data_IF_782770240426
#
_entry.id   IF_782770240426
#
_cell.length_a   1.000
_cell.length_b   1.000
_cell.length_c   1.000
_cell.angle_alpha   90.00
_cell.angle_beta   90.00
_cell.angle_gamma   90.00
#
_symmetry.space_group_name_H-M   'P 1'
#
loop_
_entity.id
_entity.type
_entity.pdbx_description
1 polymer ?
#
# COMPACT_ATOMS: atom_id res chain seq x y z
N UNK A 1 56.68 -11.25 -67.16
CA UNK A 1 55.01 -10.79 -66.75
C UNK A 1 54.48 -9.92 -65.44
N UNK A 2 54.41 -8.79 -65.58
CA UNK A 2 54.41 -7.86 -64.35
C UNK A 2 52.79 -7.84 -63.99
N UNK A 3 52.54 -8.65 -62.56
CA UNK A 3 51.55 -8.90 -62.18
C UNK A 3 50.92 -7.18 -61.63
N UNK A 4 50.06 -6.53 -62.14
CA UNK A 4 49.23 -5.27 -61.67
C UNK A 4 48.87 -5.39 -60.39
N UNK A 5 48.94 -4.78 -59.17
CA UNK A 5 48.08 -4.56 -58.14
C UNK A 5 46.18 -4.21 -58.27
N UNK A 6 45.51 -4.98 -58.05
CA UNK A 6 44.16 -4.88 -58.10
C UNK A 6 43.92 -3.79 -57.40
N UNK A 7 43.89 -2.36 -56.93
CA UNK A 7 43.54 -1.59 -55.84
C UNK A 7 41.64 -0.80 -56.31
N UNK A 8 40.98 -2.19 -56.06
CA UNK A 8 39.76 -1.42 -56.31
C UNK A 8 38.94 -1.60 -54.75
N UNK A 9 39.11 -1.63 -53.47
CA UNK A 9 38.23 -1.29 -52.20
C UNK A 9 38.19 -0.33 -51.87
N UNK A 10 37.22 0.02 -52.48
CA UNK A 10 36.50 1.27 -51.80
C UNK A 10 35.50 0.85 -50.14
N UNK A 11 36.06 1.34 -49.25
CA UNK A 11 35.79 1.34 -47.78
C UNK A 11 34.01 1.47 -47.87
N UNK A 12 33.10 0.56 -47.62
CA UNK A 12 31.87 0.60 -47.47
C UNK A 12 31.58 1.91 -46.16
N UNK A 13 30.96 2.52 -46.50
CA UNK A 13 31.08 3.97 -45.60
C UNK A 13 30.76 2.79 -43.92
N UNK A 14 31.59 3.14 -43.16
CA UNK A 14 31.20 2.30 -41.50
C UNK A 14 29.95 3.14 -41.14
N UNK A 15 28.93 2.41 -40.86
CA UNK A 15 27.85 3.22 -40.17
C UNK A 15 28.04 3.80 -39.03
N UNK A 16 28.14 4.50 -38.92
CA UNK A 16 28.56 5.24 -37.28
C UNK A 16 27.89 4.93 -36.21
N UNK A 17 28.38 4.45 -34.95
CA UNK A 17 27.32 3.36 -34.24
C UNK A 17 26.21 4.29 -34.03
N UNK A 18 24.91 3.98 -34.83
CA UNK A 18 23.97 4.22 -34.18
C UNK A 18 23.58 4.52 -32.29
N UNK A 19 23.93 5.07 -31.94
CA UNK A 19 23.53 5.26 -30.85
C UNK A 19 21.95 5.45 -30.58
N UNK A 20 21.37 3.98 -30.15
CA UNK A 20 20.08 3.47 -30.31
C UNK A 20 19.96 4.49 -28.78
N UNK A 21 19.02 5.69 -28.79
CA UNK A 21 18.46 6.19 -28.19
C UNK A 21 17.61 6.25 -26.62
N UNK A 22 18.87 5.95 -25.90
CA UNK A 22 18.58 4.81 -24.81
C UNK A 22 17.59 5.69 -24.38
N UNK A 23 16.51 5.34 -24.35
CA UNK A 23 14.75 6.18 -24.34
C UNK A 23 15.57 6.06 -22.63
N UNK A 24 15.24 7.54 -22.24
CA UNK A 24 15.70 8.28 -20.89
C UNK A 24 14.17 7.79 -20.18
N UNK A 25 14.15 6.83 -19.69
CA UNK A 25 13.17 6.72 -18.76
C UNK A 25 12.78 7.40 -17.60
N UNK A 26 11.97 8.11 -17.43
CA UNK A 26 11.57 9.33 -16.20
C UNK A 26 10.94 8.13 -15.32
N UNK A 27 11.07 8.64 -13.32
CA UNK A 27 9.87 8.42 -12.90
C UNK A 27 8.46 7.69 -13.16
N UNK A 28 8.25 7.07 -12.83
CA UNK A 28 6.56 6.50 -12.86
C UNK A 28 6.25 5.45 -11.57
N UNK A 29 4.89 6.32 -11.06
CA UNK A 29 4.89 5.84 -9.70
C UNK A 29 3.52 4.82 -9.93
N UNK A 30 3.18 3.73 -9.31
CA UNK A 30 2.23 2.91 -8.77
C UNK A 30 2.17 2.61 -7.84
N UNK A 31 0.95 2.68 -7.26
CA UNK A 31 -0.16 2.48 -5.79
C UNK A 31 -0.46 1.20 -5.43
N UNK A 32 -0.73 -0.20 -6.61
CA UNK A 32 -0.71 -1.28 -6.66
C UNK A 32 -0.86 -1.83 -5.14
N UNK A 33 0.63 -1.20 -4.55
CA UNK A 33 1.07 -2.12 -3.24
C UNK A 33 0.82 -1.24 -2.17
N UNK A 34 0.30 -0.18 -2.55
CA UNK A 34 -0.09 0.84 -1.30
C UNK A 34 -0.62 0.37 -0.20
N UNK A 35 -0.70 0.81 0.68
CA UNK A 35 -1.59 0.24 2.08
C UNK A 35 -1.17 1.59 3.54
N UNK A 36 -2.77 1.68 3.78
CA UNK A 36 -2.64 2.58 5.13
C UNK A 36 -2.34 1.39 6.17
N UNK A 37 -1.43 1.71 7.36
CA UNK A 37 -1.70 0.25 8.46
C UNK A 37 -1.04 1.27 9.66
N UNK A 38 -1.44 1.01 11.02
CA UNK A 38 -0.92 1.24 12.12
C UNK A 38 0.77 1.93 11.84
N UNK A 39 0.39 3.02 12.25
CA UNK A 39 1.99 3.99 12.44
C UNK A 39 2.54 4.34 10.95
N UNK A 40 1.62 4.05 10.11
CA UNK A 40 2.06 4.86 8.52
C UNK A 40 0.73 4.83 7.70
N UNK A 41 0.37 6.01 8.48
CA UNK A 41 -1.52 6.64 7.92
C UNK A 41 -1.12 8.07 8.05
N UNK A 42 -2.36 8.26 7.48
CA UNK A 42 -3.00 9.91 6.87
C UNK A 42 -3.99 10.58 7.96
N UNK A 43 -4.17 10.01 9.09
CA UNK A 43 -5.12 10.79 9.95
C UNK A 43 -4.58 11.84 10.78
N UNK A 44 -2.83 12.10 11.45
CA UNK A 44 -2.21 13.01 11.09
C UNK A 44 -1.66 14.41 9.97
N UNK A 45 -2.36 14.20 9.09
CA UNK A 45 -1.86 15.14 7.78
C UNK A 45 -2.54 15.66 7.86
N UNK A 46 -2.35 17.19 7.15
CA UNK A 46 -3.17 18.37 6.98
C UNK A 46 -3.22 18.16 5.33
N UNK A 47 -4.65 18.91 4.91
CA UNK A 47 -4.49 19.09 3.29
C UNK A 47 -3.24 19.78 2.55
N UNK A 48 -2.37 20.59 3.52
CA UNK A 48 -1.17 21.15 2.80
C UNK A 48 0.22 19.90 2.94
N UNK A 49 -0.35 18.97 3.75
CA UNK A 49 0.68 17.82 3.70
C UNK A 49 0.44 17.06 2.44
N UNK A 50 -0.62 17.13 1.95
CA UNK A 50 -1.05 16.03 1.05
C UNK A 50 -0.83 16.83 -0.51
N UNK A 51 -1.07 18.33 -0.42
CA UNK A 51 -0.26 18.98 -1.49
C UNK A 51 1.56 18.64 -1.77
N UNK A 52 1.71 19.24 -0.76
CA UNK A 52 3.64 18.82 -0.65
C UNK A 52 3.75 17.50 -1.10
N UNK A 53 3.02 16.39 -0.65
CA UNK A 53 3.21 14.87 -1.22
C UNK A 53 3.01 14.61 -2.85
N UNK A 54 1.90 15.29 -3.28
CA UNK A 54 1.47 15.36 -4.50
C UNK A 54 3.00 16.41 -5.47
N UNK A 55 3.63 17.08 -4.96
CA UNK A 55 4.24 18.17 -5.69
C UNK A 55 5.75 17.04 -5.57
N UNK A 56 6.02 16.67 -4.53
CA UNK A 56 7.20 15.30 -4.41
C UNK A 56 7.28 14.64 -5.73
N UNK A 57 5.95 14.00 -6.26
CA UNK A 57 5.98 13.08 -6.74
C UNK A 57 5.68 13.51 -8.57
N UNK A 58 5.28 14.44 -8.40
CA UNK A 58 5.46 15.33 -9.50
C UNK A 58 7.15 15.86 -9.94
N UNK A 59 7.73 16.31 -8.87
CA UNK A 59 9.22 16.66 -9.31
C UNK A 59 10.34 15.42 -9.78
N UNK A 60 9.76 14.38 -8.93
CA UNK A 60 10.08 13.05 -9.32
C UNK A 60 10.21 12.47 -10.83
N UNK A 61 8.58 12.84 -10.69
CA UNK A 61 8.41 12.05 -12.05
C UNK A 61 9.01 13.36 -13.04
N UNK A 62 9.56 13.94 -12.93
CA UNK A 62 9.96 15.23 -14.02
C UNK A 62 11.58 14.24 -14.09
N UNK A 63 11.89 13.83 -13.63
CA UNK A 63 13.75 13.22 -13.36
C UNK A 63 13.78 11.93 -14.22
N UNK A 64 15.21 11.79 -14.94
CA UNK A 64 15.58 10.48 -15.60
C UNK A 64 16.09 9.76 -14.38
N UNK A 65 15.09 8.43 -14.62
CA UNK A 65 15.81 7.30 -13.13
C UNK A 65 17.55 7.48 -13.29
N UNK A 66 18.02 7.23 -14.55
CA UNK A 66 19.18 6.81 -14.44
C UNK A 66 20.13 8.18 -13.59
N UNK A 67 20.12 8.64 -13.83
CA UNK A 67 20.48 10.57 -13.88
C UNK A 67 20.05 10.88 -12.09
N UNK A 68 19.16 10.52 -12.04
CA UNK A 68 19.00 10.66 -10.22
C UNK A 68 19.96 9.66 -9.69
N UNK A 69 20.02 8.26 -10.27
CA UNK A 69 20.36 7.66 -8.80
C UNK A 69 22.00 7.38 -9.10
N UNK A 70 22.82 8.29 -10.41
CA UNK A 70 24.34 8.54 -10.32
C UNK A 70 24.50 9.63 -9.72
N UNK A 71 23.36 10.17 -9.42
CA UNK A 71 23.82 11.45 -8.86
C UNK A 71 23.72 10.99 -7.29
N UNK A 72 25.01 11.46 -6.49
CA UNK A 72 25.05 11.47 -5.18
C UNK A 72 24.24 12.42 -4.26
N UNK A 73 24.19 13.60 -4.74
CA UNK A 73 24.19 15.36 -3.81
C UNK A 73 22.57 15.10 -4.45
N UNK A 74 21.89 14.63 -5.11
CA UNK A 74 20.66 14.53 -5.74
C UNK A 74 19.90 13.50 -4.20
N UNK A 75 20.41 12.05 -4.49
CA UNK A 75 20.42 11.42 -3.60
C UNK A 75 20.13 11.86 -2.48
N UNK A 76 21.35 12.07 -1.82
CA UNK A 76 21.25 12.79 -0.68
C UNK A 76 20.10 13.62 -0.15
N UNK A 77 20.15 14.82 -1.20
CA UNK A 77 19.24 16.06 -1.10
C UNK A 77 17.47 15.43 -0.38
N UNK A 78 17.07 14.26 -1.32
CA UNK A 78 16.20 13.25 -1.22
C UNK A 78 16.12 12.61 -0.35
N UNK A 79 17.25 12.54 0.50
CA UNK A 79 17.20 10.79 1.59
C UNK A 79 16.92 9.69 0.77
N UNK A 80 17.19 9.51 -0.65
CA UNK A 80 17.31 8.22 -1.44
C UNK A 80 18.03 7.48 -0.76
N UNK A 81 17.46 6.17 -0.12
CA UNK A 81 18.45 5.35 0.08
C UNK A 81 17.43 3.94 0.38
N UNK A 82 18.16 3.06 0.68
CA UNK A 82 17.75 1.64 1.10
C UNK A 82 17.24 2.04 2.82
N UNK A 83 16.33 0.86 3.34
CA UNK A 83 15.95 0.90 4.74
C UNK A 83 16.68 0.31 5.33
N UNK A 84 17.19 0.66 6.20
CA UNK A 84 17.94 0.18 7.30
C UNK A 84 17.05 -0.90 8.32
N UNK A 85 16.84 -1.78 7.88
CA UNK A 85 15.63 -2.79 9.05
C UNK A 85 16.48 -3.26 10.33
N UNK A 86 17.82 -3.04 10.75
CA UNK A 86 18.00 -3.23 12.04
C UNK A 86 18.39 -1.77 12.87
N UNK A 87 17.83 -0.77 12.33
CA UNK A 87 17.49 0.40 13.07
C UNK A 87 16.68 0.35 14.69
N UNK A 88 17.00 0.87 15.60
CA UNK A 88 16.55 1.26 16.32
C UNK A 88 15.25 1.80 16.86
N UNK A 89 14.02 0.87 17.07
CA UNK A 89 12.62 1.18 17.15
C UNK A 89 11.63 1.44 15.67
N UNK A 90 12.46 0.71 14.72
CA UNK A 90 11.38 0.20 13.44
C UNK A 90 9.86 -0.39 13.83
N UNK A 91 9.05 0.05 13.95
CA UNK A 91 7.47 -0.51 14.17
C UNK A 91 7.38 -1.82 13.27
N UNK A 92 7.96 -2.07 12.19
CA UNK A 92 7.37 -3.23 11.34
C UNK A 92 8.84 -3.68 10.97
N UNK A 93 9.05 -4.87 10.22
CA UNK A 93 9.81 -5.42 9.51
C UNK A 93 9.32 -6.02 7.97
N UNK A 94 10.34 -5.89 7.03
CA UNK A 94 10.43 -6.17 5.88
C UNK A 94 8.56 -7.39 5.28
N UNK A 95 9.26 -8.87 6.31
CA UNK A 95 8.43 -9.53 6.38
C UNK A 95 6.78 -8.91 6.87
N UNK A 96 6.29 -8.18 7.29
CA UNK A 96 5.12 -7.88 8.31
C UNK A 96 4.29 -7.43 6.89
N UNK A 97 5.24 -6.81 5.74
CA UNK A 97 4.42 -5.95 4.67
C UNK A 97 3.79 -7.03 3.75
N UNK A 98 3.00 -8.42 4.20
CA UNK A 98 2.52 -9.39 3.72
C UNK A 98 1.57 -9.26 2.22
N UNK A 99 1.19 -7.77 1.97
CA UNK A 99 0.09 -7.90 0.71
C UNK A 99 1.06 -7.23 -0.24
N UNK A 100 2.95 -7.09 -0.47
CA UNK A 100 3.73 -7.27 -1.73
C UNK A 100 3.83 -8.64 -2.00
N UNK A 101 4.16 -9.13 -3.09
CA UNK A 101 4.26 -10.21 -4.07
C UNK A 101 5.50 -10.69 -2.90
N UNK A 102 5.41 -12.07 -2.68
CA UNK A 102 6.49 -12.82 -2.54
C UNK A 102 7.73 -12.51 -2.89
N UNK A 103 7.62 -12.62 -4.02
CA UNK A 103 9.12 -12.66 -5.31
C UNK A 103 9.93 -10.93 -5.43
N UNK A 104 8.85 -9.85 -4.75
CA UNK A 104 9.49 -8.73 -4.11
C UNK A 104 9.86 -8.69 -3.06
N UNK A 105 9.05 -9.23 -2.31
CA UNK A 105 8.70 -8.75 -0.92
C UNK A 105 10.41 -9.99 0.00
N UNK A 106 10.44 -11.01 -0.85
CA UNK A 106 11.62 -11.93 -0.39
C UNK A 106 12.94 -11.90 -0.81
N UNK A 107 13.12 -10.84 -2.33
CA UNK A 107 13.88 -10.64 -2.81
C UNK A 107 14.87 -9.47 -2.49
N UNK A 108 15.57 -8.93 -1.45
CA UNK A 108 15.97 -7.82 -0.98
C UNK A 108 16.88 -7.15 -2.15
N UNK A 109 17.46 -8.15 -3.04
CA UNK A 109 18.94 -7.95 -3.81
C UNK A 109 18.62 -7.57 -4.73
N UNK A 110 17.49 -7.71 -5.24
CA UNK A 110 16.64 -7.12 -7.02
C UNK A 110 15.91 -5.95 -6.55
N UNK A 111 15.14 -6.12 -5.23
CA UNK A 111 14.14 -5.39 -4.90
C UNK A 111 13.99 -5.03 -3.86
N UNK A 112 15.18 -4.25 -3.40
CA UNK A 112 15.36 -3.44 -1.99
C UNK A 112 14.37 -2.12 -1.68
N UNK A 113 13.76 -2.59 -0.70
CA UNK A 113 12.88 -1.37 0.17
C UNK A 113 13.93 -0.22 0.11
N UNK A 114 13.01 0.88 -0.40
CA UNK A 114 13.89 2.12 -0.21
C UNK A 114 13.02 3.09 -0.11
N UNK A 115 13.66 4.27 0.62
CA UNK A 115 12.80 5.57 0.76
C UNK A 115 13.56 6.52 0.12
N UNK A 116 12.64 7.44 0.42
CA UNK A 116 12.62 9.25 0.24
C UNK A 116 11.96 10.31 0.70
N UNK A 117 12.56 11.03 1.24
CA UNK A 117 11.76 12.57 2.04
C UNK A 117 10.92 13.13 1.32
N UNK A 118 9.57 13.49 1.44
CA UNK A 118 8.83 14.37 1.25
C UNK A 118 9.39 15.98 1.39
N UNK A 119 9.82 16.13 2.37
CA UNK A 119 10.50 17.15 2.98
C UNK A 119 10.84 16.62 4.34
N UNK A 120 12.19 17.54 5.14
CA UNK A 120 12.69 17.29 6.43
C UNK A 120 11.71 17.18 7.05
N UNK A 121 10.80 17.69 7.20
CA UNK A 121 9.46 17.79 8.28
C UNK A 121 8.22 17.46 7.77
N UNK A 122 8.37 16.64 6.31
CA UNK A 122 6.89 15.99 5.76
C UNK A 122 6.90 14.27 6.09
N UNK A 123 7.82 13.79 6.83
CA UNK A 123 8.31 12.55 6.19
C UNK A 123 8.56 11.90 5.18
N UNK A 124 7.73 10.74 5.00
CA UNK A 124 8.98 9.81 3.97
C UNK A 124 8.05 9.31 3.12
N UNK A 125 8.21 8.59 2.30
CA UNK A 125 7.55 7.68 1.62
C UNK A 125 8.70 6.56 0.75
N UNK A 126 7.77 5.20 1.39
CA UNK A 126 8.27 3.91 1.22
C UNK A 126 7.91 3.36 0.01
N UNK A 127 8.88 2.79 -0.59
CA UNK A 127 8.52 2.00 -1.88
C UNK A 127 9.81 0.85 -2.80
N UNK A 128 9.67 0.22 -3.55
CA UNK A 128 10.81 -0.42 -4.62
C UNK A 128 10.11 -0.17 -5.92
N UNK A 129 11.78 -0.43 -6.65
CA UNK A 129 11.23 -0.22 -8.31
C UNK A 129 11.17 -1.93 -8.72
N UNK A 130 9.92 -1.98 -9.70
CA UNK A 130 9.63 -3.00 -10.25
C UNK A 130 10.53 -3.41 -11.23
N UNK A 131 10.63 -4.73 -12.32
CA UNK A 131 11.43 -5.31 -13.13
C UNK A 131 11.00 -3.70 -14.98
N UNK A 132 10.05 -3.40 -13.95
CA UNK A 132 9.59 -2.56 -15.56
C UNK A 132 10.15 -1.00 -15.18
N UNK A 133 10.59 -0.46 -14.13
CA UNK A 133 11.28 0.84 -13.77
C UNK A 133 9.73 1.57 -13.34
N UNK A 134 9.22 0.45 -12.74
CA UNK A 134 8.09 1.53 -11.74
C UNK A 134 8.46 1.31 -10.45
N UNK A 135 8.55 2.56 -9.76
CA UNK A 135 8.49 2.54 -8.46
C UNK A 135 7.19 2.54 -7.97
N UNK A 136 7.00 1.65 -7.06
CA UNK A 136 5.99 0.78 -6.70
C UNK A 136 5.51 1.66 -4.79
N UNK A 137 4.97 2.44 -4.38
CA UNK A 137 4.54 3.08 -3.37
C UNK A 137 3.81 1.92 -2.62
N UNK A 138 4.19 1.81 -1.08
CA UNK A 138 4.27 0.88 -0.71
C UNK A 138 3.50 1.48 0.67
N UNK A 139 4.65 2.77 1.19
CA UNK A 139 3.81 3.22 2.67
C UNK A 139 4.04 4.43 2.53
N UNK A 140 3.49 5.50 3.11
CA UNK A 140 3.44 6.72 3.39
C UNK A 140 4.06 6.75 5.15
N UNK A 141 4.99 7.35 5.32
CA UNK A 141 5.25 7.75 6.53
C UNK A 141 5.18 9.16 6.85
N UNK A 142 4.56 9.81 7.28
CA UNK A 142 3.97 11.70 7.37
C UNK A 142 5.33 11.73 8.99
N UNK A 143 4.99 10.86 9.56
CA UNK A 143 5.77 11.23 11.44
C UNK A 143 7.25 10.45 11.27
N UNK A 144 7.73 9.86 9.90
CA UNK A 144 9.29 9.12 10.01
C UNK A 144 9.50 7.80 10.69
N UNK A 145 8.47 7.28 10.95
CA UNK A 145 8.90 5.81 11.72
C UNK A 145 9.38 5.06 11.18
N UNK A 146 9.52 4.80 9.86
CA UNK A 146 10.59 3.86 9.53
C UNK A 146 11.64 3.57 9.71
N UNK A 147 12.24 4.75 9.60
CA UNK A 147 13.65 4.97 10.21
C UNK A 147 13.97 6.52 11.59
N UNK A 148 13.61 5.99 12.93
CA UNK A 148 13.30 6.82 13.96
C UNK A 148 15.05 7.51 14.35
N UNK A 149 14.76 9.16 14.01
CA UNK A 149 16.27 9.41 14.06
C UNK A 149 16.30 10.04 15.68
N UNK A 150 17.67 9.64 15.57
CA UNK A 150 18.19 10.24 16.96
C UNK A 150 18.45 11.49 17.54
N UNK A 151 17.92 12.01 16.61
CA UNK A 151 17.62 13.70 17.04
C UNK A 151 16.32 13.84 17.88
N UNK A 152 15.53 13.36 17.80
CA UNK A 152 14.13 12.85 18.25
C UNK A 152 13.84 11.54 18.91
N UNK A 153 15.34 11.31 19.38
CA UNK A 153 15.53 9.77 20.52
C UNK A 153 14.90 8.38 20.02
N UNK A 154 14.72 8.43 18.92
CA UNK A 154 14.67 6.86 17.75
C UNK A 154 12.92 7.06 18.60
N UNK A 155 11.77 7.83 18.47
CA UNK A 155 10.19 7.66 18.67
C UNK A 155 9.56 7.41 18.01
N UNK A 156 8.81 6.56 18.06
CA UNK A 156 7.38 6.08 17.11
C UNK A 156 6.29 7.15 17.44
N UNK A 157 5.78 7.67 16.70
CA UNK A 157 4.48 8.59 16.68
C UNK A 157 3.11 7.56 16.21
N UNK A 158 2.01 7.30 17.06
CA UNK A 158 0.94 7.46 16.65
C UNK A 158 -0.16 7.83 15.67
N UNK A 159 -0.43 7.08 14.53
CA UNK A 159 -1.44 7.37 13.81
C UNK A 159 -1.96 6.01 13.00
N UNK A 160 -3.56 6.36 13.20
CA UNK A 160 -4.21 5.38 12.48
C UNK A 160 -5.01 5.54 10.94
N UNK A 161 -5.24 4.46 9.88
CA UNK A 161 -5.58 4.62 9.09
C UNK A 161 -6.79 5.13 9.07
N UNK A 162 -6.78 6.37 8.21
CA UNK A 162 -7.86 7.19 7.56
C UNK A 162 -8.86 6.43 6.94
N UNK A 163 -10.33 6.40 7.72
CA UNK A 163 -11.55 5.97 6.63
C UNK A 163 -11.84 6.92 5.14
N UNK A 164 -11.81 6.55 4.25
CA UNK A 164 -12.75 7.59 2.99
C UNK A 164 -13.74 7.71 3.26
N UNK A 165 -14.58 8.88 3.11
CA UNK A 165 -16.08 9.16 3.01
C UNK A 165 -16.75 8.06 2.29
N UNK A 166 -16.57 7.36 1.21
CA UNK A 166 -17.78 6.57 0.85
C UNK A 166 -17.45 5.43 2.17
N UNK A 167 -16.32 4.77 3.09
CA UNK A 167 -16.31 3.68 4.15
C UNK A 167 -17.33 4.47 5.10
N UNK A 168 -17.07 6.00 5.61
CA UNK A 168 -17.70 6.42 6.33
C UNK A 168 -19.21 6.64 6.39
N UNK A 169 -19.91 7.13 4.67
CA UNK A 169 -20.71 6.86 4.52
C UNK A 169 -21.60 5.57 4.36
N UNK A 170 -20.60 4.54 3.92
CA UNK A 170 -21.50 2.84 4.30
C UNK A 170 -21.08 2.40 5.52
N UNK A 171 -20.81 3.10 6.25
CA UNK A 171 -21.13 2.86 7.96
C UNK A 171 -22.26 3.40 8.78
N UNK A 172 -22.38 5.01 7.95
CA UNK A 172 -23.30 5.47 8.81
C UNK A 172 -24.90 4.93 8.38
N UNK A 173 -24.77 4.32 7.06
CA UNK A 173 -25.98 3.75 5.94
C UNK A 173 -26.23 2.47 7.04
N UNK A 174 -25.20 1.45 7.77
CA UNK A 174 -25.02 0.26 8.59
C UNK A 174 -25.27 0.71 9.80
N UNK A 175 -24.97 1.95 10.27
CA UNK A 175 -25.45 2.45 11.64
C UNK A 175 -27.12 2.84 11.90
N UNK A 176 -27.68 3.29 10.76
CA UNK A 176 -29.00 3.46 10.49
C UNK A 176 -29.96 2.41 10.14
N UNK A 177 -29.79 1.53 9.35
CA UNK A 177 -29.88 0.09 9.40
C UNK A 177 -30.32 -0.22 10.47
N UNK A 178 -29.31 -0.41 11.04
CA UNK A 178 -29.13 -1.70 12.59
C UNK A 178 -29.56 -1.06 13.95
N UNK A 179 -30.51 0.07 13.61
CA UNK A 179 -30.94 1.10 14.90
C UNK A 179 -32.26 1.42 14.71
N UNK A 180 -33.79 0.54 15.16
CA UNK A 180 -35.30 1.18 14.94
C UNK A 180 -34.86 2.64 15.67
N UNK A 181 -34.67 3.94 15.05
CA UNK A 181 -34.94 4.93 15.42
C UNK A 181 -36.15 5.66 15.35
N UNK A 182 -37.00 4.69 15.04
CA UNK A 182 -38.27 5.17 15.09
C UNK A 182 -39.17 4.74 16.52
N UNK A 183 -39.56 4.78 17.38
CA UNK A 183 -40.87 3.87 18.46
C UNK A 183 -42.28 4.31 17.67
N UNK A 184 -42.49 4.59 16.98
CA UNK A 184 -43.59 4.61 15.89
C UNK A 184 -43.63 3.60 15.04
N UNK A 185 -44.31 2.70 14.85
CA UNK A 185 -44.05 1.65 13.11
C UNK A 185 -44.40 2.52 12.17
N UNK A 186 -45.54 3.49 12.00
CA UNK A 186 -45.95 4.09 11.06
C UNK A 186 -44.85 5.68 10.76
N UNK A 187 -43.83 5.82 11.54
CA UNK A 187 -43.03 6.74 10.94
C UNK A 187 -42.41 7.01 9.66
N UNK A 188 -42.26 5.98 8.58
CA UNK A 188 -42.04 6.06 7.39
C UNK A 188 -40.60 5.67 7.52
N UNK A 189 -39.80 5.52 8.30
CA UNK A 189 -38.32 5.18 8.27
C UNK A 189 -37.78 4.26 7.61
N UNK A 190 -38.82 3.28 7.61
CA UNK A 190 -37.98 1.86 7.27
C UNK A 190 -38.96 1.80 5.84
N UNK A 191 -39.85 2.35 5.62
CA UNK A 191 -40.38 2.41 3.98
C UNK A 191 -39.16 3.63 2.94
N UNK A 192 -38.79 4.48 4.04
CA UNK A 192 -38.03 5.32 3.10
C UNK A 192 -36.73 4.87 2.66
N UNK A 193 -35.80 3.55 4.06
CA UNK A 193 -34.83 3.10 4.01
C UNK A 193 -35.01 2.26 2.76
N UNK A 194 -35.56 1.21 2.96
CA UNK A 194 -36.53 0.38 2.09
C UNK A 194 -36.48 0.86 0.60
N UNK A 195 -37.22 2.43 0.59
CA UNK A 195 -36.74 2.65 -1.28
C UNK A 195 -35.15 3.17 -2.03
N UNK A 196 -34.29 2.94 -0.91
CA UNK A 196 -33.06 3.37 -1.38
C UNK A 196 -32.26 2.61 -2.40
N UNK A 197 -31.94 3.09 -3.52
CA UNK A 197 -31.56 2.28 -4.55
C UNK A 197 -30.64 1.26 -4.24
N UNK A 198 -30.46 0.40 -4.00
CA UNK A 198 -29.65 -1.00 -3.77
C UNK A 198 -29.28 -1.57 -5.45
N UNK A 199 -28.50 -0.95 -5.70
CA UNK A 199 -28.36 -1.79 -7.03
C UNK A 199 -27.68 -3.05 -6.45
N UNK A 200 -28.05 -4.08 -6.22
CA UNK A 200 -27.36 -4.93 -5.26
C UNK A 200 -26.82 -5.76 -6.73
N UNK A 201 -25.96 -5.37 -7.03
CA UNK A 201 -24.70 -6.53 -7.74
C UNK A 201 -23.62 -6.81 -7.29
N UNK A 202 -23.43 -6.61 -6.21
CA UNK A 202 -22.72 -7.23 -5.57
C UNK A 202 -23.01 -8.51 -3.98
N UNK A 203 -23.78 -9.34 -4.61
CA UNK A 203 -24.45 -9.93 -4.00
C UNK A 203 -23.84 -10.87 -2.46
N UNK A 204 -22.37 -11.18 -3.00
CA UNK A 204 -22.03 -12.14 -1.77
C UNK A 204 -20.95 -11.21 -0.64
N UNK A 205 -21.34 -10.14 -0.53
CA UNK A 205 -19.96 -9.44 0.64
C UNK A 205 -20.48 -9.15 1.80
N UNK A 206 -20.33 -9.86 2.89
CA UNK A 206 -20.71 -9.80 4.16
C UNK A 206 -19.57 -8.35 4.81
N UNK A 207 -19.79 -7.39 4.87
CA UNK A 207 -18.85 -6.35 5.67
C UNK A 207 -19.26 -6.63 6.81
N UNK A 208 -18.03 -7.03 7.86
CA UNK A 208 -18.69 -6.78 9.06
C UNK A 208 -17.45 -6.36 10.22
N UNK A 209 -18.24 -4.85 11.10
CA UNK A 209 -17.36 -4.36 11.67
C UNK A 209 -17.02 -5.45 13.13
N UNK A 210 -15.56 -5.61 13.81
CA UNK A 210 -15.48 -6.59 14.85
C UNK A 210 -14.21 -5.64 16.10
N UNK A 211 -14.93 -5.22 17.05
CA UNK A 211 -13.71 -4.66 18.08
C UNK A 211 -12.87 -5.15 18.02
N UNK A 212 -11.88 -4.30 18.87
CA UNK A 212 -10.40 -4.83 18.98
C UNK A 212 -10.36 -5.97 20.20
N UNK A 213 -11.05 -6.19 20.75
CA UNK A 213 -11.05 -7.32 21.61
C UNK A 213 -11.65 -8.85 20.93
N UNK A 214 -13.06 -8.17 20.40
CA UNK A 214 -12.68 -9.48 19.52
C UNK A 214 -12.31 -9.81 18.67
N UNK A 215 -11.28 -8.80 17.44
CA UNK A 215 -10.81 -9.08 16.75
C UNK A 215 -9.09 -9.37 17.29
N UNK A 216 -9.11 -9.10 18.00
CA UNK A 216 -7.37 -9.84 19.34
C UNK A 216 -8.26 -11.22 19.43
N UNK A 217 -9.21 -11.67 20.10
CA UNK A 217 -9.70 -12.81 20.20
C UNK A 217 -9.75 -13.99 19.36
N UNK A 218 -9.74 -13.65 17.69
CA UNK A 218 -10.11 -14.23 16.91
C UNK A 218 -8.83 -14.48 15.92
N UNK A 219 -7.53 -13.29 16.30
CA UNK A 219 -6.36 -13.57 16.02
C UNK A 219 -5.64 -14.54 17.25
N UNK A 220 -5.99 -14.84 18.23
CA UNK A 220 -5.81 -15.32 19.17
C UNK A 220 -5.99 -17.01 18.79
N UNK A 221 -7.04 -16.97 18.19
CA UNK A 221 -7.70 -18.67 17.73
C UNK A 221 -6.57 -18.76 16.32
N UNK A 222 -6.11 -18.29 15.71
CA UNK A 222 -5.26 -18.25 14.53
C UNK A 222 -3.79 -18.85 15.27
N UNK A 223 -3.27 -17.76 15.73
CA UNK A 223 -2.03 -18.30 16.54
C UNK A 223 -1.96 -19.32 17.29
N UNK A 224 -3.09 -19.71 18.09
CA UNK A 224 -3.12 -21.17 18.77
C UNK A 224 -3.54 -22.11 17.27
N UNK A 225 -3.04 -22.20 16.06
CA UNK A 225 -3.98 -23.23 15.07
C UNK A 225 -5.27 -24.09 15.49
N UNK A 226 -6.44 -23.15 15.79
CA UNK A 226 -7.87 -23.69 16.27
C UNK A 226 -8.32 -23.19 15.30
N UNK A 227 -8.27 -22.48 14.49
CA UNK A 227 -8.62 -21.78 13.42
C UNK A 227 -7.67 -21.45 12.02
N UNK A 228 -7.51 -21.73 10.61
CA UNK A 228 -6.83 -21.14 9.74
C UNK A 228 -6.95 -19.61 9.25
N UNK A 229 -7.84 -19.12 9.05
CA UNK A 229 -8.61 -17.84 9.06
C UNK A 229 -9.42 -17.22 9.46
N UNK A 230 -10.13 -15.78 9.53
CA UNK A 230 -11.45 -15.45 10.03
C UNK A 230 -12.35 -16.05 9.44
N UNK A 231 -12.11 -16.02 7.77
CA UNK A 231 -13.01 -16.87 7.38
C UNK A 231 -13.78 -17.71 7.59
N UNK A 232 -12.59 -18.90 8.24
CA UNK A 232 -12.79 -20.28 8.85
C UNK A 232 -13.89 -20.06 10.73
N UNK A 233 -12.88 -19.15 11.09
CA UNK A 233 -14.03 -18.44 12.24
C UNK A 233 -15.38 -18.54 12.69
N UNK A 234 -15.75 -18.07 11.06
CA UNK A 234 -16.89 -17.13 10.76
C UNK A 234 -17.89 -18.34 10.26
N UNK A 235 -17.17 -19.26 9.68
CA UNK A 235 -17.85 -20.64 9.18
C UNK A 235 -17.98 -21.03 10.52
N UNK A 236 -17.43 -21.77 11.28
CA UNK A 236 -17.76 -22.25 12.80
C UNK A 236 -18.99 -21.37 13.09
N UNK A 237 -18.81 -20.29 13.36
CA UNK A 237 -19.83 -19.86 13.92
C UNK A 237 -21.19 -20.19 12.98
N UNK A 238 -21.25 -20.15 12.05
CA UNK A 238 -22.71 -20.73 11.45
C UNK A 238 -22.40 -21.90 11.79
N UNK A 239 -21.81 -22.94 11.18
CA UNK A 239 -21.86 -24.54 11.73
C UNK A 239 -22.35 -24.93 12.90
N UNK A 240 -21.96 -24.07 14.34
CA UNK A 240 -22.09 -24.40 15.88
C UNK A 240 -24.03 -23.62 15.44
N UNK A 241 -24.13 -22.40 15.19
CA UNK A 241 -25.69 -22.20 15.04
C UNK A 241 -26.71 -23.05 14.16
N UNK A 242 -26.40 -23.72 13.07
CA UNK A 242 -27.10 -24.96 12.37
C UNK A 242 -26.87 -26.03 13.06
N UNK A 243 -25.86 -26.37 13.95
CA UNK A 243 -26.20 -27.71 14.85
C UNK A 243 -27.15 -27.24 16.52
N UNK A 244 -27.24 -26.24 16.46
CA UNK A 244 -27.87 -25.91 17.79
C UNK A 244 -29.51 -25.78 17.38
N UNK A 245 -29.56 -25.38 16.44
CA UNK A 245 -31.08 -25.42 15.79
C UNK A 245 -31.64 -26.92 15.74
N UNK A 246 -31.30 -28.04 15.26
CA UNK A 246 -30.79 -29.00 14.86
C UNK A 246 -31.60 -29.87 16.73
N UNK A 247 -30.84 -29.58 17.44
CA UNK A 247 -31.36 -30.02 18.77
C UNK A 247 -32.41 -29.64 19.62
N UNK A 248 -32.59 -28.45 18.76
CA UNK A 248 -34.26 -27.90 19.80
C UNK A 248 -35.44 -28.54 18.65
N UNK A 249 -35.06 -28.92 17.69
CA UNK A 249 -36.40 -29.08 17.27
C UNK A 249 -36.72 -31.04 17.02
N UNK A 250 -35.48 -31.97 18.40
CA UNK A 250 -35.98 -33.08 18.53
C UNK A 250 -36.81 -33.01 19.93
N UNK A 251 -37.18 -32.25 20.55
CA UNK A 251 -38.29 -31.95 21.98
C UNK A 251 -39.71 -32.11 21.52
#
# INVERSE_FOLDING_TARGET
>A
MALKPVLNYQPKEQQKPVLQNIEKKKWRFSFRFWRQIEYFALDRCSPSWFVSFLERLQDLSNQEIKSFISDSTTKEAYRYHTIDWNQKNIPIQRKDLIWIDEDYRENEMDFPLLQFQISKSLGRIVGFWDEFNVFNIVLVDPLHNIQPAKSHHYKVNDCSPLSCDYSSLLYDIEKIKNKNHCTNPNCGYAQRFNNLPSKANYTNVLMHYIDDTDLKAANQLIKQKKANSLTEIFQYGIAYLEDNDNSNNTR
#
